data_IF_903164991033
#
_entry.id   IF_903164991033
#
_cell.length_a   1.000
_cell.length_b   1.000
_cell.length_c   1.000
_cell.angle_alpha   90.00
_cell.angle_beta   90.00
_cell.angle_gamma   90.00
#
_symmetry.space_group_name_H-M   'P 1'
#
loop_
_entity.id
_entity.type
_entity.pdbx_description
1 polymer ?
#
# COMPACT_ATOMS: atom_id res chain seq x y z
N UNK A 1 0.93 -1.04 1.32
CA UNK A 1 1.93 0.11 2.48
C UNK A 1 3.45 0.85 1.74
N UNK A 2 4.78 -0.67 2.07
CA UNK A 2 5.99 -0.05 1.51
C UNK A 2 5.60 1.34 0.20
N UNK A 3 5.34 0.74 -0.85
CA UNK A 3 5.48 1.46 -2.34
C UNK A 3 4.58 2.67 -2.17
N UNK A 4 3.60 2.78 -0.62
CA UNK A 4 2.66 4.19 -1.05
C UNK A 4 3.70 5.12 0.28
N UNK A 5 4.62 4.83 0.68
CA UNK A 5 5.23 5.62 1.57
C UNK A 5 5.91 6.70 0.75
N UNK A 6 6.12 6.54 -0.38
CA UNK A 6 6.92 7.37 -1.51
C UNK A 6 5.81 8.09 -2.03
N UNK A 7 4.70 8.02 -2.03
CA UNK A 7 3.34 9.41 -2.23
C UNK A 7 3.56 10.40 -1.35
N UNK A 8 4.29 10.20 0.25
CA UNK A 8 4.24 11.39 1.23
C UNK A 8 5.51 12.07 0.94
N UNK A 9 7.01 11.14 0.32
CA UNK A 9 7.92 11.67 0.25
C UNK A 9 7.74 12.20 -1.21
N UNK A 10 6.72 11.99 -2.09
CA UNK A 10 7.15 12.77 -3.05
C UNK A 10 5.97 14.19 -2.93
N UNK A 11 5.07 14.36 -2.17
CA UNK A 11 4.15 15.65 -2.14
C UNK A 11 5.02 16.28 -0.83
N UNK A 12 6.13 15.72 0.00
CA UNK A 12 6.72 17.22 0.75
C UNK A 12 7.88 17.35 -0.18
N UNK A 13 8.56 16.54 -0.79
CA UNK A 13 9.95 17.18 -1.59
C UNK A 13 9.39 17.87 -2.90
N UNK A 14 8.14 17.98 -2.80
CA UNK A 14 7.53 18.55 -4.12
C UNK A 14 7.72 20.10 -3.70
N UNK A 15 7.53 20.78 -2.53
CA UNK A 15 7.63 22.31 -1.84
C UNK A 15 8.97 22.13 -0.92
N UNK A 16 8.62 21.59 0.11
CA UNK A 16 9.44 21.22 1.49
C UNK A 16 11.18 21.88 0.63
N UNK A 17 11.66 22.17 1.26
CA UNK A 17 13.23 22.11 1.31
C UNK A 17 13.65 22.27 2.90
N UNK A 18 14.65 20.80 3.17
CA UNK A 18 15.31 20.30 3.79
C UNK A 18 16.36 20.77 4.06
N UNK A 19 17.44 21.18 5.22
CA UNK A 19 18.96 21.03 5.96
C UNK A 19 19.52 19.55 4.62
N UNK A 20 20.61 19.60 4.61
CA UNK A 20 21.53 18.61 3.85
C UNK A 20 21.41 17.30 4.67
N UNK A 21 21.58 18.05 6.04
CA UNK A 21 21.50 16.62 7.29
C UNK A 21 20.14 15.84 7.50
N UNK A 22 19.20 16.87 7.19
CA UNK A 22 17.54 15.62 7.59
C UNK A 22 17.21 15.25 6.46
N UNK A 23 17.76 15.57 5.05
CA UNK A 23 18.14 14.81 3.77
C UNK A 23 18.57 13.86 3.80
N UNK A 24 20.30 13.87 4.37
CA UNK A 24 20.49 12.52 4.79
C UNK A 24 20.01 11.59 5.58
N UNK A 25 19.34 12.15 6.51
CA UNK A 25 18.42 10.91 7.87
C UNK A 25 17.43 10.54 6.78
N UNK A 26 16.20 11.83 5.86
CA UNK A 26 15.32 11.06 5.57
C UNK A 26 15.39 9.83 4.11
N UNK A 27 16.27 10.46 3.68
CA UNK A 27 16.68 9.37 2.37
C UNK A 27 17.54 7.96 2.66
N UNK A 28 18.49 7.85 4.49
CA UNK A 28 18.72 7.04 4.71
C UNK A 28 17.47 6.07 5.07
N UNK A 29 16.37 6.43 5.95
CA UNK A 29 15.50 6.29 6.16
C UNK A 29 14.37 5.34 4.99
N UNK A 30 14.08 6.19 4.14
CA UNK A 30 13.66 5.42 3.14
C UNK A 30 13.92 4.04 2.53
N UNK A 31 15.06 3.03 3.34
CA UNK A 31 15.72 1.95 3.13
C UNK A 31 14.12 1.25 3.86
N UNK A 32 13.56 2.04 5.11
CA UNK A 32 12.41 0.92 5.42
C UNK A 32 11.45 0.72 5.09
N UNK A 33 10.77 1.35 3.76
CA UNK A 33 9.50 0.83 3.53
C UNK A 33 10.32 -0.06 2.07
N UNK A 34 11.26 -0.44 1.32
CA UNK A 34 11.74 -1.15 0.80
C UNK A 34 12.23 -2.53 1.42
N UNK A 35 12.85 -2.16 2.38
CA UNK A 35 12.46 -4.06 3.28
C UNK A 35 11.31 -4.27 3.42
N UNK A 36 10.38 -3.65 4.06
CA UNK A 36 9.15 -3.92 4.17
C UNK A 36 8.56 -4.09 2.84
N UNK A 37 9.23 -3.74 1.77
CA UNK A 37 8.27 -4.20 0.39
C UNK A 37 9.10 -5.54 -0.19
N UNK A 38 10.68 -5.74 0.51
CA UNK A 38 11.28 -7.09 0.38
C UNK A 38 10.61 -7.89 1.02
N UNK A 39 10.25 -7.82 2.67
CA UNK A 39 9.45 -9.02 3.21
C UNK A 39 8.49 -9.57 2.65
N UNK A 40 7.22 -8.70 1.55
CA UNK A 40 6.02 -8.59 1.41
C UNK A 40 6.63 -9.72 0.54
N UNK A 41 7.88 -9.96 -0.65
CA UNK A 41 8.54 -10.43 -1.34
C UNK A 41 8.51 -11.50 -1.20
N UNK A 42 9.86 -11.62 -0.19
CA UNK A 42 10.05 -13.19 0.43
C UNK A 42 8.68 -14.09 0.82
N UNK A 43 7.88 -13.32 1.16
CA UNK A 43 6.11 -14.19 1.95
C UNK A 43 5.26 -14.04 0.86
N UNK A 44 5.68 -13.62 -0.50
CA UNK A 44 4.95 -13.73 -1.59
C UNK A 44 5.49 -15.22 -2.42
N UNK A 45 7.22 -15.48 -2.22
CA UNK A 45 7.82 -16.62 -2.91
C UNK A 45 7.36 -17.26 -2.44
N UNK A 46 7.19 -17.78 -0.39
CA UNK A 46 6.95 -18.85 0.51
C UNK A 46 5.74 -19.09 -0.10
N UNK A 47 4.70 -19.04 -0.70
CA UNK A 47 3.40 -19.48 -1.01
C UNK A 47 3.24 -20.40 -1.88
N UNK A 48 3.96 -19.89 -3.01
CA UNK A 48 4.31 -20.58 -4.68
C UNK A 48 4.28 -22.11 -4.22
N UNK A 49 3.38 -22.48 -5.19
CA UNK A 49 3.15 -24.26 -5.38
C UNK A 49 4.59 -24.47 -6.01
N UNK A 50 5.43 -23.88 -6.79
CA UNK A 50 6.39 -24.27 -6.90
C UNK A 50 7.30 -22.94 -7.53
N UNK A 51 8.48 -22.38 -6.70
CA UNK A 51 8.49 -21.35 -6.97
C UNK A 51 9.92 -20.96 -7.70
N UNK A 52 10.66 -22.08 -8.31
CA UNK A 52 11.36 -22.12 -9.52
C UNK A 52 10.89 -21.50 -10.36
N UNK A 53 9.52 -22.09 -10.86
CA UNK A 53 8.94 -21.29 -11.69
C UNK A 53 8.54 -20.36 -12.06
N UNK A 54 8.64 -19.18 -10.74
CA UNK A 54 8.41 -18.06 -10.69
C UNK A 54 9.50 -16.95 -12.16
N UNK A 55 10.64 -17.68 -12.34
CA UNK A 55 11.62 -17.47 -13.40
C UNK A 55 10.65 -16.96 -14.81
N UNK A 56 9.76 -18.16 -14.87
CA UNK A 56 9.07 -17.88 -16.43
C UNK A 56 7.74 -17.48 -16.00
N UNK A 57 7.54 -16.45 -15.61
CA UNK A 57 6.82 -15.27 -15.40
C UNK A 57 7.37 -14.33 -16.67
N UNK A 58 9.01 -14.24 -17.52
CA UNK A 58 9.52 -13.55 -17.52
C UNK A 58 8.80 -13.71 -19.20
N UNK A 59 8.68 -15.13 -19.33
CA UNK A 59 8.14 -15.15 -20.76
C UNK A 59 6.64 -14.79 -21.21
N UNK A 60 6.20 -14.24 -20.22
CA UNK A 60 4.50 -13.99 -19.90
C UNK A 60 3.91 -12.64 -19.78
N UNK A 61 5.48 -12.02 -19.68
CA UNK A 61 5.05 -10.23 -19.27
C UNK A 61 4.33 -9.94 -20.47
N UNK A 62 3.09 -8.77 -20.40
CA UNK A 62 2.49 -8.18 -21.06
C UNK A 62 1.23 -9.11 -21.46
N UNK A 63 1.29 -10.56 -21.15
CA UNK A 63 0.13 -11.62 -21.41
C UNK A 63 -0.52 -12.31 -20.26
N UNK A 64 0.23 -12.00 -19.09
CA UNK A 64 -0.70 -12.47 -18.16
C UNK A 64 -1.12 -11.34 -16.83
N UNK A 65 -1.92 -11.32 -16.22
CA UNK A 65 -1.72 -10.01 -15.04
C UNK A 65 -1.15 -10.40 -13.62
N UNK A 66 -0.66 -11.83 -13.58
CA UNK A 66 0.36 -12.10 -12.80
C UNK A 66 1.72 -11.71 -13.26
N UNK A 67 2.53 -11.87 -14.51
CA UNK A 67 3.62 -11.37 -15.33
C UNK A 67 3.47 -10.12 -15.08
N UNK A 68 2.37 -8.84 -15.13
CA UNK A 68 2.15 -7.86 -15.21
C UNK A 68 2.46 -7.09 -13.70
N UNK A 69 1.72 -7.72 -12.93
CA UNK A 69 2.07 -7.77 -11.32
C UNK A 69 3.72 -7.65 -10.77
N UNK A 70 4.29 -8.83 -11.11
CA UNK A 70 5.66 -9.21 -10.92
C UNK A 70 6.29 -8.01 -11.17
N UNK A 71 6.48 -7.85 -12.63
CA UNK A 71 6.85 -6.89 -13.43
C UNK A 71 6.80 -5.36 -13.00
N UNK A 72 5.78 -4.82 -12.98
CA UNK A 72 5.43 -3.87 -11.77
C UNK A 72 6.54 -3.73 -10.84
N UNK A 73 6.04 -4.49 -9.66
CA UNK A 73 6.96 -4.90 -8.53
C UNK A 73 8.45 -4.66 -8.59
N UNK A 74 8.70 -5.32 -9.60
CA UNK A 74 10.24 -5.23 -9.91
C UNK A 74 10.67 -3.88 -10.40
N UNK A 75 10.28 -3.45 -11.44
CA UNK A 75 10.55 -1.77 -11.73
C UNK A 75 10.38 -0.75 -10.54
N UNK A 76 9.33 -0.95 -9.66
CA UNK A 76 8.96 -0.09 -8.59
C UNK A 76 10.21 -0.22 -7.94
N UNK A 77 10.83 -1.86 -7.35
CA UNK A 77 11.68 -2.08 -6.21
C UNK A 77 12.96 -1.50 -6.96
N UNK A 78 13.28 -2.10 -8.23
CA UNK A 78 14.43 -1.11 -8.82
C UNK A 78 14.96 0.35 -8.48
N UNK A 79 13.55 0.98 -9.06
CA UNK A 79 13.72 2.51 -9.19
C UNK A 79 13.96 2.58 -7.67
N UNK A 80 13.03 2.27 -6.39
CA UNK A 80 13.31 2.81 -4.90
C UNK A 80 14.14 2.59 -4.77
N UNK A 81 15.35 1.47 -4.94
CA UNK A 81 16.64 0.92 -4.65
C UNK A 81 17.90 2.11 -5.47
N UNK A 82 17.71 2.38 -6.72
CA UNK A 82 18.36 2.87 -7.21
C UNK A 82 18.22 4.40 -6.41
N UNK A 83 16.99 4.91 -6.25
CA UNK A 83 16.63 6.07 -5.70
C UNK A 83 17.51 6.22 -4.08
N UNK A 84 17.10 5.49 -3.21
CA UNK A 84 17.87 4.97 -2.04
C UNK A 84 19.44 5.20 -2.01
N UNK A 85 19.73 4.35 -3.25
CA UNK A 85 21.48 4.42 -3.31
C UNK A 85 21.96 5.73 -3.54
N UNK A 86 21.50 6.82 -4.80
CA UNK A 86 21.76 7.49 -5.02
C UNK A 86 21.50 8.67 -4.57
N UNK A 87 20.55 8.63 -3.42
CA UNK A 87 19.71 9.52 -2.46
C UNK A 87 21.15 9.37 -1.19
N UNK A 88 21.70 8.43 -1.24
CA UNK A 88 22.30 7.94 0.47
C UNK A 88 23.58 8.70 0.11
N UNK A 89 24.43 8.91 -1.20
CA UNK A 89 25.50 9.51 -1.42
C UNK A 89 25.51 11.38 -1.32
N UNK A 90 24.01 11.58 -0.74
CA UNK A 90 24.16 12.70 -0.69
C UNK A 90 24.93 14.14 -1.55
N UNK A 91 24.62 13.50 -2.80
CA UNK A 91 24.92 14.22 -3.84
C UNK A 91 23.93 14.83 -4.76
N UNK A 92 22.53 13.88 -4.24
CA UNK A 92 21.12 14.46 -5.24
C UNK A 92 20.63 15.62 -4.62
N UNK A 93 20.69 16.52 -6.19
CA UNK A 93 19.70 18.06 -5.69
C UNK A 93 18.58 17.92 -5.50
N UNK A 94 17.78 19.14 -4.74
CA UNK A 94 16.72 19.49 -4.47
C UNK A 94 15.87 19.00 -6.01
N UNK A 95 16.15 19.48 -6.97
CA UNK A 95 14.81 18.56 -7.83
C UNK A 95 14.98 17.30 -8.45
N UNK A 96 16.35 17.26 -8.44
CA UNK A 96 16.40 15.28 -8.82
C UNK A 96 15.79 14.65 -7.96
N UNK A 97 15.78 15.05 -6.46
CA UNK A 97 14.83 14.36 -5.42
C UNK A 97 13.93 13.97 -5.82
N UNK A 98 13.38 15.45 -5.81
CA UNK A 98 11.85 15.90 -6.15
C UNK A 98 11.04 14.78 -7.26
N UNK A 99 11.87 14.75 -8.49
CA UNK A 99 11.71 14.16 -9.84
C UNK A 99 11.64 12.60 -9.29
N UNK A 100 12.79 12.32 -8.80
CA UNK A 100 12.95 10.96 -8.82
C UNK A 100 11.76 10.38 -7.43
N UNK A 101 11.68 10.84 -6.51
CA UNK A 101 10.61 10.70 -5.63
C UNK A 101 8.83 10.49 -6.07
N UNK A 102 8.60 11.31 -6.69
CA UNK A 102 7.56 11.43 -7.70
C UNK A 102 7.88 10.36 -8.57
N UNK A 103 8.81 9.73 -9.55
CA UNK A 103 8.65 8.88 -10.18
C UNK A 103 8.59 7.37 -9.66
N UNK A 104 9.13 7.30 -8.52
CA UNK A 104 9.55 6.09 -7.53
C UNK A 104 7.56 5.83 -6.89
N UNK A 105 6.77 6.77 -6.62
CA UNK A 105 5.49 7.27 -6.11
C UNK A 105 4.42 6.73 -7.39
N UNK A 106 4.59 7.20 -8.70
CA UNK A 106 4.03 7.09 -9.41
C UNK A 106 3.85 5.11 -10.14
N UNK A 107 5.88 4.37 -10.09
CA UNK A 107 5.54 3.33 -10.30
C UNK A 107 4.64 2.29 -8.93
N UNK A 108 5.35 2.93 -7.95
CA UNK A 108 4.17 2.46 -6.76
C UNK A 108 2.33 2.29 -6.65
N UNK A 109 2.43 3.05 -7.30
CA UNK A 109 0.69 3.78 -7.81
C UNK A 109 0.65 2.32 -9.02
N UNK A 110 1.39 2.34 -9.93
CA UNK A 110 0.97 1.45 -10.93
C UNK A 110 1.29 0.24 -10.84
N UNK A 111 2.10 -0.27 -9.64
CA UNK A 111 1.87 -1.58 -9.01
C UNK A 111 0.62 -1.62 -8.09
N UNK A 112 0.23 -0.87 -7.26
CA UNK A 112 -0.83 -1.02 -6.52
C UNK A 112 -1.95 -1.64 -7.54
N UNK A 113 -2.44 -1.07 -8.54
CA UNK A 113 -3.37 -0.99 -9.99
C UNK A 113 -2.67 -2.39 -10.28
N UNK A 114 -1.80 -2.95 -10.52
CA UNK A 114 -1.51 -4.39 -10.99
C UNK A 114 -2.23 -5.16 -10.01
N UNK A 115 -1.19 -5.04 -8.54
CA UNK A 115 -2.00 -5.96 -7.57
C UNK A 115 -3.49 -6.30 -8.19
N UNK A 116 -4.14 -5.37 -8.16
CA UNK A 116 -5.85 -5.68 -8.39
C UNK A 116 -6.10 -6.19 -9.31
N UNK A 117 -5.44 -5.60 -10.43
CA UNK A 117 -5.96 -6.27 -11.62
C UNK A 117 -5.62 -7.78 -11.85
N UNK A 118 -4.70 -8.27 -11.06
CA UNK A 118 -3.74 -9.58 -11.09
C UNK A 118 -5.07 -10.88 -10.77
N UNK A 119 -5.91 -10.38 -10.29
CA UNK A 119 -7.70 -10.57 -9.03
C UNK A 119 -8.21 -11.07 -9.70
N UNK A 120 -8.31 -9.89 -10.99
CA UNK A 120 -9.08 -9.78 -12.00
C UNK A 120 -9.56 -11.14 -12.64
N UNK A 121 -9.93 -12.57 -12.06
CA UNK A 121 -9.86 -13.77 -13.07
C UNK A 121 -11.37 -13.68 -13.34
N UNK A 122 -11.67 -14.60 -14.61
CA UNK A 122 -12.91 -14.97 -15.15
C UNK A 122 -13.71 -15.93 -14.36
N UNK A 123 -12.91 -16.39 -13.80
CA UNK A 123 -12.96 -18.08 -13.36
C UNK A 123 -13.83 -18.05 -11.87
N UNK A 124 -13.42 -16.69 -11.08
CA UNK A 124 -13.54 -16.12 -9.77
C UNK A 124 -14.19 -14.74 -9.80
N UNK A 125 -15.82 -15.18 -9.65
CA UNK A 125 -16.92 -13.97 -10.08
C UNK A 125 -16.25 -12.90 -8.70
N UNK A 126 -16.30 -13.41 -7.17
CA UNK A 126 -16.07 -12.39 -6.24
C UNK A 126 -14.77 -11.43 -6.37
N UNK A 127 -14.15 -12.07 -7.22
CA UNK A 127 -12.32 -11.08 -6.97
C UNK A 127 -12.60 -10.31 -8.76
N UNK A 128 -13.46 -10.81 -9.85
CA UNK A 128 -13.49 -10.01 -11.22
C UNK A 128 -14.51 -8.82 -11.19
N UNK A 129 -14.13 -7.75 -10.14
CA UNK A 129 -14.93 -6.59 -10.31
C UNK A 129 -13.96 -5.86 -10.34
N UNK A 130 -14.46 -4.36 -10.94
CA UNK A 130 -13.36 -3.29 -10.51
C UNK A 130 -13.10 -2.88 -9.04
N UNK A 131 -14.17 -2.89 -8.51
CA UNK A 131 -14.13 -2.95 -7.04
C UNK A 131 -12.53 -3.34 -6.21
N UNK A 132 -11.69 -4.96 -6.45
CA UNK A 132 -10.81 -5.01 -6.54
C UNK A 132 -9.55 -3.96 -6.38
N UNK A 133 -9.20 -3.67 -7.44
CA UNK A 133 -8.20 -2.92 -8.16
C UNK A 133 -8.06 -1.53 -7.49
N UNK A 134 -9.42 -1.16 -7.42
CA UNK A 134 -9.82 0.61 -6.64
C UNK A 134 -9.58 0.01 -5.01
N UNK A 135 -9.63 -0.57 -3.90
CA UNK A 135 -9.24 -1.20 -2.92
C UNK A 135 -7.97 -1.52 -2.96
N UNK A 136 -7.16 -2.10 -3.41
CA UNK A 136 -5.71 -2.16 -3.71
C UNK A 136 -4.73 -0.21 -3.78
N UNK A 137 -5.77 0.15 -4.71
CA UNK A 137 -5.35 1.48 -4.62
C UNK A 137 -5.41 2.10 -3.27
N UNK A 138 -6.75 1.88 -2.31
CA UNK A 138 -7.31 2.33 -1.07
C UNK A 138 -6.06 2.27 -0.06
N UNK A 139 -5.93 0.90 -0.35
CA UNK A 139 -4.48 0.33 1.18
C UNK A 139 -3.38 0.79 0.48
N UNK A 140 -2.90 1.38 -0.68
CA UNK A 140 -1.91 1.67 -0.99
C UNK A 140 -1.67 3.22 -0.47
N UNK A 141 -2.70 3.79 -0.67
CA UNK A 141 -2.61 5.57 -0.20
C UNK A 141 -2.76 5.60 1.27
N UNK A 142 -3.82 4.79 1.98
CA UNK A 142 -4.41 5.08 2.95
C UNK A 142 -3.37 4.08 4.06
N UNK A 143 -2.33 3.28 4.14
CA UNK A 143 -1.39 2.51 5.12
C UNK A 143 -0.02 3.18 4.62
N UNK A 144 0.12 3.48 3.17
CA UNK A 144 1.33 4.33 2.40
C UNK A 144 1.57 5.52 3.44
N UNK A 145 0.61 6.14 3.09
CA UNK A 145 0.66 8.27 3.67
C UNK A 145 0.95 7.72 4.89
N UNK A 146 0.23 6.89 6.09
CA UNK A 146 0.88 6.73 7.11
C UNK A 146 2.53 6.12 7.21
N UNK A 147 2.90 5.16 6.84
CA UNK A 147 4.53 4.92 6.57
C UNK A 147 5.00 5.87 6.28
N UNK A 148 4.66 6.54 5.20
CA UNK A 148 5.74 7.80 4.59
C UNK A 148 5.84 8.93 5.66
N UNK A 149 4.69 9.43 6.24
CA UNK A 149 4.78 9.95 7.51
C UNK A 149 5.75 9.32 8.87
N UNK A 150 5.39 8.40 9.04
CA UNK A 150 6.42 7.76 9.59
C UNK A 150 8.03 7.54 9.91
N UNK A 151 7.80 7.62 8.31
CA UNK A 151 9.62 7.58 7.80
C UNK A 151 9.75 9.24 8.19
N UNK A 152 9.10 10.04 7.58
CA UNK A 152 9.81 11.07 8.00
C UNK A 152 9.89 11.40 9.31
N UNK A 153 8.63 11.20 10.29
CA UNK A 153 8.79 11.49 10.75
C UNK A 153 10.10 10.83 12.09
N UNK A 154 10.48 9.79 12.04
CA UNK A 154 11.87 9.66 12.56
C UNK A 154 13.14 9.75 11.95
N UNK A 155 13.03 10.01 10.80
CA UNK A 155 14.32 10.88 10.40
C UNK A 155 14.51 12.39 10.97
N UNK A 156 13.38 13.03 11.25
CA UNK A 156 13.44 14.19 12.05
C UNK A 156 13.57 14.33 13.61
N UNK A 157 13.29 13.24 14.36
CA UNK A 157 13.30 13.00 15.82
C UNK A 157 11.47 13.42 15.84
N UNK A 158 10.84 13.57 14.95
CA UNK A 158 9.05 14.80 15.49
C UNK A 158 9.36 15.47 15.30
N UNK A 159 10.45 16.03 15.32
CA UNK A 159 10.32 17.59 14.61
C UNK A 159 9.86 17.92 13.39
N UNK A 160 9.41 17.61 12.69
CA UNK A 160 8.50 18.31 11.07
C UNK A 160 7.98 18.89 11.32
N UNK A 161 7.82 19.81 10.59
CA UNK A 161 7.17 21.37 10.16
C UNK A 161 6.98 20.84 9.22
N UNK A 162 5.34 21.01 8.89
CA UNK A 162 5.40 20.64 7.61
C UNK A 162 4.34 22.27 7.37
N UNK A 163 4.32 22.47 6.07
CA UNK A 163 3.98 23.80 5.70
C UNK A 163 2.28 23.57 5.48
N UNK A 164 1.82 24.60 5.54
CA UNK A 164 0.30 24.25 5.06
C UNK A 164 -0.02 23.53 3.59
N UNK A 165 0.09 23.53 2.62
CA UNK A 165 0.49 23.25 1.76
C UNK A 165 0.50 21.52 1.46
N UNK A 166 1.94 21.39 1.89
CA UNK A 166 2.30 19.96 2.37
C UNK A 166 1.66 18.96 3.57
N UNK A 167 0.92 19.86 4.51
CA UNK A 167 -0.20 18.87 5.72
C UNK A 167 -1.43 18.56 4.53
N UNK A 168 -1.97 19.69 4.22
CA UNK A 168 -3.08 19.76 3.34
C UNK A 168 -3.03 18.59 2.54
N UNK A 169 -1.99 18.44 1.79
CA UNK A 169 -1.70 17.46 0.54
C UNK A 169 -1.96 16.41 1.25
N UNK A 170 -0.88 15.66 2.35
CA UNK A 170 -0.68 14.64 2.55
C UNK A 170 -2.47 14.29 3.69
N UNK A 171 -2.62 15.28 4.09
CA UNK A 171 -4.09 14.89 5.11
C UNK A 171 -5.38 14.62 3.75
N UNK A 172 -5.32 15.25 2.66
CA UNK A 172 -6.50 14.79 1.56
C UNK A 172 -6.35 13.32 1.25
N UNK A 173 -4.95 12.99 1.00
CA UNK A 173 -4.74 11.80 -0.05
C UNK A 173 -4.42 10.68 1.26
N UNK A 174 -4.16 11.04 2.42
CA UNK A 174 -4.78 9.96 3.87
C UNK A 174 -6.21 9.61 3.76
N UNK A 175 -6.83 10.45 3.70
CA UNK A 175 -8.09 10.59 3.91
C UNK A 175 -9.00 9.69 2.35
N UNK A 176 -9.15 10.34 1.32
CA UNK A 176 -9.13 9.75 0.22
C UNK A 176 -8.78 8.22 0.29
N UNK A 177 -7.75 8.31 0.58
CA UNK A 177 -7.33 6.45 0.61
C UNK A 177 -8.25 5.86 1.75
N UNK A 178 -8.19 6.45 2.92
CA UNK A 178 -8.87 5.83 4.01
C UNK A 178 -10.47 5.55 3.51
N UNK A 179 -10.92 6.44 2.88
CA UNK A 179 -12.83 6.28 2.27
C UNK A 179 -12.12 4.97 1.18
N UNK A 180 -11.52 5.06 0.42
CA UNK A 180 -11.74 4.38 -0.91
C UNK A 180 -11.24 2.72 -0.36
N UNK A 181 -10.39 2.62 0.77
CA UNK A 181 -10.02 1.17 1.34
C UNK A 181 -11.22 1.05 2.05
N UNK A 182 -11.94 2.07 2.85
CA UNK A 182 -12.69 1.46 3.43
C UNK A 182 -14.34 0.83 2.48
N UNK A 183 -14.72 2.05 1.58
CA UNK A 183 -15.77 1.40 0.79
C UNK A 183 -15.48 0.36 0.08
N UNK A 184 -14.25 0.33 -0.53
CA UNK A 184 -13.90 -0.89 -1.26
C UNK A 184 -13.98 -2.14 -0.59
N UNK A 185 -13.42 -2.39 1.02
CA UNK A 185 -13.22 -3.73 1.29
C UNK A 185 -14.88 -3.50 1.72
N UNK A 186 -15.87 -2.77 2.46
CA UNK A 186 -17.06 -2.99 2.33
C UNK A 186 -17.96 -3.12 0.85
N UNK A 187 -17.28 -2.47 0.03
CA UNK A 187 -18.10 -2.95 -1.09
C UNK A 187 -17.99 -4.46 -1.54
N UNK A 188 -17.03 -5.03 -1.80
CA UNK A 188 -16.16 -6.29 -2.35
C UNK A 188 -17.02 -7.24 -1.23
N UNK A 189 -17.14 -7.21 0.30
CA UNK A 189 -17.50 -8.15 1.35
C UNK A 189 -19.21 -8.03 0.89
N UNK A 190 -20.14 -7.18 0.65
CA UNK A 190 -21.81 -6.89 0.43
C UNK A 190 -21.65 -7.54 -1.01
N UNK A 191 -20.99 -7.65 -1.86
CA UNK A 191 -21.06 -7.88 -3.10
C UNK A 191 -20.89 -9.75 -3.36
N UNK A 192 -19.27 -9.94 -2.54
CA UNK A 192 -18.84 -10.94 -2.23
C UNK A 192 -19.87 -12.16 -1.68
N UNK A 193 -20.80 -11.77 -1.05
CA UNK A 193 -21.47 -12.34 -0.02
C UNK A 193 -23.18 -12.58 -0.19
N UNK A 194 -22.73 -11.97 -1.57
CA UNK A 194 -24.24 -11.85 -2.15
C UNK A 194 -24.06 -12.73 -3.57
N UNK A 195 -23.03 -13.60 -4.07
CA UNK A 195 -22.74 -14.32 -4.84
C UNK A 195 -23.00 -15.24 -4.98
N UNK A 196 -23.53 -15.61 -5.87
CA UNK A 196 -24.69 -16.99 -6.01
C UNK A 196 -22.92 -18.27 -6.37
N UNK A 197 -23.83 -19.56 -5.79
CA UNK A 197 -22.92 -20.46 -5.43
C UNK A 197 -22.98 -21.85 -5.50
N UNK A 198 -22.94 -22.68 -6.50
CA UNK A 198 -23.18 -24.09 -7.00
C UNK A 198 -22.37 -25.12 -5.58
N UNK A 199 -21.69 -24.27 -5.53
CA UNK A 199 -20.49 -25.67 -4.84
C UNK A 199 -20.42 -24.96 -2.95
N UNK A 200 -20.74 -23.88 -2.76
CA UNK A 200 -20.46 -22.88 -1.66
C UNK A 200 -21.54 -22.78 -0.92
N UNK A 201 -21.68 -22.92 0.58
CA UNK A 201 -23.08 -22.19 0.99
C UNK A 201 -22.00 -20.57 1.47
N UNK A 202 -22.24 -19.79 0.50
CA UNK A 202 -21.95 -18.69 0.73
C UNK A 202 -22.32 -17.65 1.73
N UNK A 203 -23.23 -17.66 2.33
CA UNK A 203 -23.93 -17.42 3.62
C UNK A 203 -23.72 -17.56 4.49
N UNK A 204 -23.20 -18.97 4.77
CA UNK A 204 -22.45 -19.39 5.85
C UNK A 204 -20.65 -19.32 5.96
N UNK A 205 -20.04 -19.04 5.05
CA UNK A 205 -18.93 -18.60 4.94
C UNK A 205 -18.43 -16.88 4.77
N UNK A 206 -19.75 -16.46 4.18
CA UNK A 206 -19.49 -14.95 4.30
C UNK A 206 -19.88 -14.59 6.58
N UNK A 207 -20.95 -15.42 6.88
CA UNK A 207 -21.29 -15.49 8.00
C UNK A 207 -19.90 -15.52 8.83
N UNK A 208 -18.95 -16.58 8.81
CA UNK A 208 -17.53 -16.90 9.22
C UNK A 208 -17.02 -15.92 9.13
N UNK A 209 -16.66 -14.75 8.48
CA UNK A 209 -15.20 -14.21 8.00
C UNK A 209 -16.19 -12.10 8.86
N UNK A 210 -17.60 -12.23 9.16
CA UNK A 210 -17.91 -11.35 9.76
C UNK A 210 -16.71 -10.60 10.98
N UNK A 211 -16.45 -11.69 12.34
CA UNK A 211 -15.23 -11.17 12.87
C UNK A 211 -14.13 -10.21 12.69
N UNK A 212 -13.74 -10.99 11.48
CA UNK A 212 -12.65 -9.98 10.86
C UNK A 212 -12.84 -8.72 9.89
N UNK A 213 -13.86 -8.88 9.46
CA UNK A 213 -14.53 -7.76 8.73
C UNK A 213 -14.63 -6.20 9.27
N UNK A 214 -15.71 -6.78 10.74
CA UNK A 214 -15.36 -5.91 12.01
C UNK A 214 -14.41 -5.41 12.37
N UNK A 215 -13.56 -6.28 12.57
CA UNK A 215 -12.33 -6.06 12.88
C UNK A 215 -11.44 -4.92 12.15
N UNK A 216 -11.26 -5.71 10.99
CA UNK A 216 -10.82 -4.57 9.84
C UNK A 216 -11.25 -3.04 9.89
N UNK A 217 -12.79 -2.62 10.10
CA UNK A 217 -13.40 -1.35 10.27
C UNK A 217 -12.85 -0.46 11.39
N UNK A 218 -13.05 -1.33 12.79
CA UNK A 218 -12.20 -0.72 14.06
C UNK A 218 -10.90 -0.36 13.88
N UNK A 219 -10.05 -0.74 13.34
CA UNK A 219 -8.86 -0.87 13.47
C UNK A 219 -8.69 0.32 12.43
N UNK A 220 -9.15 0.25 11.21
CA UNK A 220 -9.34 1.01 10.01
C UNK A 220 -9.59 2.43 10.59
N UNK A 221 -10.35 2.75 11.52
CA UNK A 221 -11.08 3.89 11.93
C UNK A 221 -10.33 4.17 13.29
N UNK A 222 -9.56 3.88 14.07
CA UNK A 222 -8.45 3.66 15.20
C UNK A 222 -7.47 4.50 14.47
N UNK A 223 -6.81 3.43 13.15
CA UNK A 223 -5.75 4.47 12.78
C UNK A 223 -5.59 5.57 11.92
N UNK A 224 -6.96 5.65 10.90
CA UNK A 224 -7.22 6.82 11.01
C UNK A 224 -7.53 7.93 11.78
N UNK A 225 -7.93 7.90 13.18
CA UNK A 225 -7.89 9.00 13.69
C UNK A 225 -6.46 9.36 14.70
N UNK A 226 -5.52 8.41 14.59
CA UNK A 226 -4.21 8.46 14.93
C UNK A 226 -3.08 8.97 14.29
N UNK A 227 -3.95 8.47 13.05
CA UNK A 227 -3.31 9.13 12.01
C UNK A 227 -3.74 10.61 11.12
N UNK A 228 -4.74 11.25 12.06
CA UNK A 228 -5.51 12.64 12.06
C UNK A 228 -4.64 13.35 13.17
N UNK A 229 -4.59 12.74 14.27
CA UNK A 229 -3.63 13.33 15.04
C UNK A 229 -2.61 13.56 14.75
N UNK A 230 -1.77 12.67 14.60
CA UNK A 230 -0.17 12.65 14.00
C UNK A 230 -0.02 13.37 12.81
N UNK A 231 -0.91 13.93 11.76
CA UNK A 231 -0.77 14.93 10.66
C UNK A 231 -1.34 16.15 11.20
N UNK A 232 -2.14 16.05 11.91
CA UNK A 232 -2.51 17.69 11.85
C UNK A 232 -2.67 18.42 13.09
N UNK A 233 -2.44 17.71 14.14
CA UNK A 233 -2.08 18.42 15.84
C UNK A 233 -0.75 17.95 16.44
N UNK A 234 -0.06 16.45 16.38
CA UNK A 234 1.05 16.48 17.32
C UNK A 234 1.83 15.55 16.24
N UNK A 235 2.70 16.17 15.59
CA UNK A 235 3.82 14.57 15.06
C UNK A 235 4.39 13.21 15.76
N UNK A 236 4.14 12.66 16.41
CA UNK A 236 4.92 11.91 17.09
C UNK A 236 4.96 10.25 16.38
N UNK A 237 6.06 9.62 16.25
CA UNK A 237 6.73 8.65 15.46
C UNK A 237 5.87 7.56 15.95
N UNK A 238 5.33 7.75 17.49
CA UNK A 238 4.97 6.46 18.68
C UNK A 238 3.42 6.36 17.80
N UNK A 239 2.87 7.66 17.55
CA UNK A 239 1.06 7.68 17.14
C UNK A 239 1.24 7.18 15.37
N UNK A 240 2.44 7.51 15.09
CA UNK A 240 2.09 7.06 13.42
C UNK A 240 2.84 5.38 13.37
N UNK A 241 3.94 5.23 14.51
CA UNK A 241 3.91 3.80 14.64
C UNK A 241 2.81 2.66 15.04
N UNK A 242 1.95 2.93 15.93
CA UNK A 242 1.11 2.17 16.32
C UNK A 242 -0.13 2.35 15.00
N UNK A 243 -0.43 3.84 14.56
CA UNK A 243 -1.35 3.76 13.53
C UNK A 243 -0.81 2.68 12.10
N UNK A 244 0.34 2.70 11.78
CA UNK A 244 1.17 1.80 10.77
C UNK A 244 0.77 0.27 11.25
N UNK A 245 0.87 0.16 12.13
CA UNK A 245 0.43 -1.21 13.03
C UNK A 245 -0.61 -1.22 12.78
N UNK A 246 -1.91 -1.12 13.31
CA UNK A 246 -3.16 -0.69 13.08
C UNK A 246 -3.30 -1.00 11.69
N UNK A 247 -3.22 -0.04 10.40
CA UNK A 247 -3.49 -0.06 9.90
C UNK A 247 -2.92 -1.82 8.62
N UNK A 248 -1.76 -1.70 9.22
CA UNK A 248 -1.35 -3.11 8.73
C UNK A 248 -2.22 -4.62 8.76
N UNK A 249 -2.56 -4.79 10.18
CA UNK A 249 -3.40 -5.24 10.53
C UNK A 249 -4.75 -5.62 9.69
N UNK A 250 -5.26 -4.24 9.91
CA UNK A 250 -6.47 -4.05 8.84
C UNK A 250 -6.35 -4.34 7.71
N UNK A 251 -5.89 -3.84 6.87
CA UNK A 251 -5.49 -4.45 5.58
C UNK A 251 -5.43 -6.60 5.24
N UNK A 252 -4.79 -6.97 6.55
CA UNK A 252 -3.93 -8.27 6.67
C UNK A 252 -5.68 -9.44 7.19
N UNK A 253 -6.56 -8.38 7.93
CA UNK A 253 -7.97 -8.93 7.97
C UNK A 253 -8.65 -8.88 6.69
N UNK A 254 -8.92 -7.91 5.96
CA UNK A 254 -9.53 -7.35 4.82
C UNK A 254 -8.64 -8.54 3.48
N UNK A 255 -7.64 -8.91 3.69
CA UNK A 255 -6.87 -9.76 3.17
C UNK A 255 -7.27 -11.06 3.30
N UNK A 256 -7.90 -11.58 4.35
CA UNK A 256 -8.54 -12.73 5.06
C UNK A 256 -9.66 -13.11 4.18
N UNK A 257 -10.41 -11.49 4.63
CA UNK A 257 -11.75 -11.94 4.02
C UNK A 257 -11.91 -11.87 2.44
N UNK A 258 -11.27 -11.24 2.02
CA UNK A 258 -11.14 -11.29 0.05
C UNK A 258 -10.41 -12.99 -0.27
N UNK A 259 -9.58 -13.43 0.32
CA UNK A 259 -9.33 -15.05 0.20
C UNK A 259 -10.59 -15.59 1.04
N UNK A 260 -10.72 -15.86 1.36
CA UNK A 260 -12.19 -16.37 2.67
C UNK A 260 -13.23 -16.72 1.45
N UNK A 261 -13.29 -15.13 0.61
CA UNK A 261 -14.66 -15.03 -0.09
C UNK A 261 -13.90 -15.50 -1.74
N UNK A 262 -13.05 -16.62 -1.97
CA UNK A 262 -12.74 -16.61 -3.53
C UNK A 262 -14.35 -17.47 -3.42
N UNK A 263 -15.17 -17.08 -4.63
CA UNK A 263 -16.41 -17.84 -5.43
C UNK A 263 -15.77 -17.67 -6.36
N UNK A 264 -15.70 -19.34 -6.91
CA UNK A 264 -15.15 -19.39 -8.29
C UNK A 264 -16.92 -19.93 -9.15
N UNK A 265 -16.72 -19.77 -10.44
CA UNK A 265 -17.88 -20.43 -10.84
C UNK A 265 -17.47 -21.58 -11.99
N UNK A 266 -18.66 -22.31 -11.51
CA UNK A 266 -18.76 -23.61 -12.67
C UNK A 266 -18.21 -23.23 -13.75
N UNK A 267 -17.24 -23.41 -14.49
CA UNK A 267 -16.99 -23.78 -15.80
C UNK A 267 -17.92 -25.29 -16.07
#
# INVERSE_FOLDING_TARGET
MGAGAFVTLALVFFTKKFSAEEYKKIDGFTIVPLLFCLVGLIASFMHLASPLNALNVASTIGTTPLANEITAFGVFCIAAAIYWIVASTGKLTFEARKVFSIVVAVLGLIFAIFVGLAYMLPGVASWNTPVTPVMMVGFFLFGGTLFGMLVLSLATNSNITLGDAEEKSIFWVFTIGALVALAGVIAFFVMASTTASVFLNVAALSASLIPCFVVFIILSVLAYGLGFFAIKLYPSALMLGIAVVLVAVAIFLARLCFYGLQIGIAL
#
